data_IF_002820557233
#
_entry.id   IF_002820557233
#
_cell.length_a   1.000
_cell.length_b   1.000
_cell.length_c   1.000
_cell.angle_alpha   90.00
_cell.angle_beta   90.00
_cell.angle_gamma   90.00
#
_symmetry.space_group_name_H-M   'P 1'
#
loop_
_entity.id
_entity.type
_entity.pdbx_description
1 polymer ?
#
# COMPACT_ATOMS: atom_id res chain seq x y z
N UNK A 1 13.83 1.92 8.77
CA UNK A 1 14.99 3.39 9.03
C UNK A 1 14.41 4.10 7.36
N UNK A 2 12.78 4.68 8.62
CA UNK A 2 12.60 5.54 7.80
C UNK A 2 14.08 6.90 8.27
N UNK A 3 13.73 8.04 6.57
CA UNK A 3 15.07 8.82 7.33
C UNK A 3 15.04 9.86 7.99
N UNK A 4 15.58 9.23 9.42
CA UNK A 4 16.98 10.40 10.02
C UNK A 4 16.44 11.50 10.89
N UNK A 5 15.02 11.37 11.09
CA UNK A 5 15.31 12.76 11.55
C UNK A 5 14.24 11.56 13.41
N UNK A 6 14.97 12.01 14.66
CA UNK A 6 14.34 11.64 15.66
C UNK A 6 13.10 12.44 15.98
N UNK A 7 11.62 12.47 16.11
CA UNK A 7 11.09 13.39 16.53
C UNK A 7 11.05 13.32 17.95
N UNK A 8 10.37 14.07 18.65
CA UNK A 8 10.59 14.47 20.01
C UNK A 8 8.97 13.88 20.38
N UNK A 9 9.06 13.69 21.90
CA UNK A 9 7.32 13.41 22.23
C UNK A 9 6.92 14.65 21.73
N UNK A 10 5.70 15.16 21.34
CA UNK A 10 5.06 16.00 21.51
C UNK A 10 5.05 17.16 20.13
N UNK A 11 5.93 16.78 19.24
CA UNK A 11 6.41 17.14 17.83
C UNK A 11 5.15 16.30 16.58
N UNK A 12 5.25 18.06 15.89
CA UNK A 12 3.83 18.01 15.43
C UNK A 12 4.37 17.66 13.71
N UNK A 13 4.26 17.23 12.74
CA UNK A 13 4.72 17.39 11.54
C UNK A 13 3.60 16.88 10.47
N UNK A 14 3.62 17.26 9.18
CA UNK A 14 2.62 16.65 8.04
C UNK A 14 3.63 15.04 7.54
N UNK A 15 2.44 14.24 7.65
CA UNK A 15 2.32 12.83 6.91
C UNK A 15 1.94 13.00 5.57
N UNK A 16 2.75 11.66 4.55
CA UNK A 16 1.54 12.31 3.31
C UNK A 16 0.90 13.59 2.68
N UNK A 17 1.47 14.43 3.28
CA UNK A 17 1.06 16.12 2.73
C UNK A 17 -0.39 16.00 3.29
N UNK A 18 -1.17 15.37 3.80
CA UNK A 18 -2.59 15.54 4.44
C UNK A 18 -2.77 15.19 5.53
N UNK A 19 -1.85 14.75 6.45
CA UNK A 19 -2.30 14.45 7.84
C UNK A 19 -1.11 15.01 8.74
N UNK A 20 -1.79 15.77 9.32
CA UNK A 20 -1.11 16.40 10.72
C UNK A 20 -0.69 15.53 11.50
N UNK A 21 0.42 14.92 11.85
CA UNK A 21 0.48 13.73 13.22
C UNK A 21 1.62 14.15 14.03
N UNK A 22 1.15 13.48 15.20
CA UNK A 22 1.98 13.81 16.31
C UNK A 22 2.89 12.14 17.15
N UNK A 23 4.15 12.60 17.76
CA UNK A 23 4.90 11.44 18.04
C UNK A 23 4.28 11.62 19.62
N UNK A 24 3.60 10.45 20.35
CA UNK A 24 3.11 10.55 21.51
C UNK A 24 3.30 9.17 22.04
N UNK A 25 4.38 9.28 23.24
CA UNK A 25 4.60 7.84 23.81
C UNK A 25 5.37 6.99 22.95
N UNK A 26 5.93 7.45 21.75
CA UNK A 26 6.93 6.24 20.59
C UNK A 26 6.15 6.02 19.57
N UNK A 27 4.23 6.54 19.91
CA UNK A 27 3.62 5.98 18.71
C UNK A 27 2.97 7.58 18.00
N UNK A 28 2.87 7.36 16.84
CA UNK A 28 2.63 8.01 15.74
C UNK A 28 0.91 8.07 16.06
N UNK A 29 0.46 9.38 16.39
CA UNK A 29 -0.81 9.59 16.28
C UNK A 29 -0.99 10.66 15.31
N UNK A 30 -2.53 10.60 14.62
CA UNK A 30 -3.16 11.61 13.23
C UNK A 30 -3.70 12.37 14.82
N UNK A 31 -3.52 14.03 14.23
CA UNK A 31 -4.28 14.79 14.70
C UNK A 31 -5.51 15.80 13.73
N UNK A 32 -5.17 15.95 12.73
CA UNK A 32 -5.96 16.46 11.34
C UNK A 32 -5.90 15.98 10.44
N UNK A 33 -6.93 16.18 9.43
CA UNK A 33 -6.45 15.98 7.92
C UNK A 33 -6.05 17.53 7.51
N UNK A 34 -5.36 17.68 6.75
CA UNK A 34 -5.00 18.50 5.91
C UNK A 34 -5.47 19.13 4.27
N UNK A 35 -6.31 20.14 4.03
CA UNK A 35 -6.48 20.27 2.78
C UNK A 35 -5.50 20.64 1.84
N UNK A 36 -5.81 20.84 0.59
CA UNK A 36 -4.78 21.29 -0.23
C UNK A 36 -4.40 22.44 -0.13
N UNK A 37 -4.79 23.58 0.36
CA UNK A 37 -4.91 24.33 0.75
C UNK A 37 -4.16 25.12 2.48
N UNK A 38 -4.07 23.80 3.03
CA UNK A 38 -3.32 23.72 4.09
C UNK A 38 -4.76 23.94 5.06
N UNK A 39 -5.85 24.09 4.64
CA UNK A 39 -7.26 24.00 5.78
C UNK A 39 -7.09 22.76 6.90
N UNK A 40 -7.00 23.12 8.38
CA UNK A 40 -7.03 21.99 9.21
C UNK A 40 -8.28 21.37 9.27
N UNK A 41 -9.00 20.18 8.81
CA UNK A 41 -9.85 19.43 8.95
C UNK A 41 -9.73 18.53 10.39
N UNK A 42 -10.73 18.95 11.32
CA UNK A 42 -11.02 18.04 12.21
C UNK A 42 -11.01 16.43 11.51
N UNK A 43 -10.88 16.00 12.76
CA UNK A 43 -10.78 13.97 12.51
C UNK A 43 -12.33 13.98 13.45
N UNK A 44 -12.79 12.84 11.97
CA UNK A 44 -14.08 12.61 12.37
C UNK A 44 -14.31 13.18 11.58
N UNK A 45 -14.63 14.46 10.65
CA UNK A 45 -15.49 15.28 9.68
C UNK A 45 -15.71 14.47 8.51
N UNK A 46 -17.21 14.01 8.52
CA UNK A 46 -17.78 13.53 7.51
C UNK A 46 -17.74 14.33 6.27
N UNK A 47 -17.75 15.44 5.97
CA UNK A 47 -17.97 16.22 4.64
C UNK A 47 -17.41 17.72 5.20
N UNK A 48 -16.35 18.33 4.65
CA UNK A 48 -15.69 19.58 4.65
C UNK A 48 -15.75 20.26 3.24
N UNK A 49 -16.35 21.06 2.97
CA UNK A 49 -16.59 21.60 1.76
C UNK A 49 -15.79 22.24 1.46
N UNK A 50 -14.56 22.67 0.71
CA UNK A 50 -13.77 23.32 0.31
C UNK A 50 -13.50 23.56 -1.27
N UNK A 51 -13.97 24.76 -1.93
CA UNK A 51 -13.13 24.95 -3.53
C UNK A 51 -14.03 24.12 -4.40
N UNK A 52 -15.35 23.41 -3.89
CA UNK A 52 -15.60 22.69 -4.93
C UNK A 52 -15.09 21.06 -4.47
N UNK A 53 -14.71 20.91 -4.02
CA UNK A 53 -13.91 19.52 -2.84
C UNK A 53 -14.42 19.34 -1.84
N UNK A 54 -15.38 18.03 -1.61
CA UNK A 54 -15.78 17.63 -0.66
C UNK A 54 -14.51 16.60 0.26
N UNK A 55 -14.37 16.80 1.15
CA UNK A 55 -13.30 16.32 1.62
C UNK A 55 -13.72 15.28 3.21
N UNK A 56 -13.78 13.87 3.26
CA UNK A 56 -13.51 13.78 4.55
C UNK A 56 -12.46 13.34 4.80
N UNK A 57 -12.24 13.35 6.81
CA UNK A 57 -10.82 13.59 7.76
C UNK A 57 -11.10 12.11 8.11
N UNK A 58 -11.40 10.98 7.69
CA UNK A 58 -11.62 9.75 8.54
C UNK A 58 -10.53 8.81 9.07
N UNK A 59 -10.41 8.13 10.63
CA UNK A 59 -9.36 7.22 10.55
C UNK A 59 -10.43 6.42 10.46
N UNK A 60 -10.01 5.92 9.41
CA UNK A 60 -10.78 4.35 8.46
C UNK A 60 -9.90 3.38 9.13
N UNK A 61 -9.79 2.90 10.39
CA UNK A 61 -10.02 2.18 11.03
C UNK A 61 -11.15 0.93 10.52
N UNK A 62 -11.15 -0.33 9.90
CA UNK A 62 -12.17 -1.62 9.61
C UNK A 62 -13.26 -1.37 10.71
N UNK A 63 -13.96 -1.12 9.87
CA UNK A 63 -15.44 -1.16 10.87
C UNK A 63 -15.84 -2.67 11.40
N UNK A 64 -14.76 -2.99 11.84
CA UNK A 64 -15.36 -4.70 12.73
C UNK A 64 -14.88 -4.53 14.26
N UNK A 65 -14.51 -3.79 14.96
CA UNK A 65 -13.76 -3.15 15.98
C UNK A 65 -14.96 -2.50 17.20
N UNK A 66 -15.94 -2.73 17.21
CA UNK A 66 -16.69 -2.59 18.22
C UNK A 66 -15.90 -2.22 19.53
N UNK A 67 -14.79 -0.89 20.06
CA UNK A 67 -14.12 -1.16 21.13
C UNK A 67 -15.06 -0.35 22.36
N UNK A 68 -15.84 -1.69 22.72
CA UNK A 68 -16.20 -1.32 24.38
C UNK A 68 -14.96 -0.68 25.12
N UNK A 69 -14.89 -0.28 25.67
CA UNK A 69 -13.94 0.73 26.70
C UNK A 69 -13.45 -0.53 27.72
N UNK A 70 -12.93 -1.06 27.41
CA UNK A 70 -12.02 -1.86 28.64
C UNK A 70 -10.52 -1.51 28.60
N UNK A 71 -10.12 -1.07 29.47
CA UNK A 71 -8.44 -1.02 29.83
C UNK A 71 -7.57 -2.21 29.43
N UNK A 72 -8.05 -3.05 28.34
CA UNK A 72 -7.09 -4.35 28.26
C UNK A 72 -6.02 -4.05 27.15
N UNK A 73 -5.16 -3.92 27.70
CA UNK A 73 -3.84 -4.03 26.83
C UNK A 73 -4.19 -4.82 25.38
N UNK A 74 -3.36 -4.01 24.27
CA UNK A 74 -3.60 -4.58 23.26
C UNK A 74 -3.50 -6.33 23.14
N UNK A 75 -4.23 -7.46 23.04
CA UNK A 75 -4.16 -8.20 23.01
C UNK A 75 -3.61 -9.23 21.95
N UNK A 76 -2.16 -9.54 21.45
CA UNK A 76 -1.34 -9.80 20.77
C UNK A 76 -1.91 -10.91 19.87
N UNK A 77 -2.19 -10.67 18.43
CA UNK A 77 -3.19 -11.30 17.68
C UNK A 77 -2.68 -12.39 17.63
N UNK A 78 -1.97 -13.27 18.32
CA UNK A 78 -1.63 -14.40 18.73
C UNK A 78 -2.17 -15.22 20.08
N UNK A 79 -2.81 -14.42 20.59
CA UNK A 79 -3.84 -15.50 21.75
C UNK A 79 -5.39 -15.25 21.07
N UNK A 80 -5.58 -14.87 19.59
CA UNK A 80 -6.68 -15.14 19.62
C UNK A 80 -6.98 -16.05 18.55
N UNK A 81 -6.69 -17.29 18.68
CA UNK A 81 -6.48 -18.80 18.16
C UNK A 81 -7.94 -19.46 17.84
N UNK A 82 -8.83 -19.35 16.98
CA UNK A 82 -9.94 -20.54 16.77
C UNK A 82 -9.54 -21.84 16.99
N UNK A 83 -9.23 -22.94 17.90
CA UNK A 83 -9.26 -24.29 17.67
C UNK A 83 -8.39 -25.01 16.98
N UNK A 84 -7.80 -24.25 15.76
CA UNK A 84 -6.98 -25.20 14.69
C UNK A 84 -5.66 -24.82 14.26
N UNK A 85 -5.09 -23.96 15.96
CA UNK A 85 -3.04 -24.12 15.92
C UNK A 85 -2.58 -23.82 14.83
N UNK A 86 -3.26 -22.57 14.15
CA UNK A 86 -2.35 -21.60 12.90
C UNK A 86 -0.91 -21.37 14.18
N UNK A 87 0.09 -21.28 13.53
CA UNK A 87 1.22 -20.92 14.38
C UNK A 87 2.08 -19.59 13.59
N UNK A 88 0.85 -19.03 12.98
CA UNK A 88 1.58 -17.89 11.82
C UNK A 88 0.36 -17.04 11.72
N UNK A 89 0.61 -15.58 11.98
CA UNK A 89 -0.36 -14.79 11.47
C UNK A 89 0.37 -13.70 10.46
N UNK A 90 -0.45 -12.72 9.46
CA UNK A 90 -0.61 -12.15 8.49
C UNK A 90 -0.67 -10.90 8.95
N UNK A 91 0.21 -9.62 8.69
CA UNK A 91 -0.27 -8.29 9.25
C UNK A 91 0.18 -7.17 8.01
N UNK A 92 -0.83 -6.71 6.91
CA UNK A 92 -0.12 -6.51 5.57
C UNK A 92 0.27 -7.32 4.60
N UNK A 93 1.92 -6.97 4.44
CA UNK A 93 2.55 -8.10 3.45
C UNK A 93 3.55 -9.08 4.44
N UNK A 94 3.51 -9.08 5.88
CA UNK A 94 4.73 -9.32 6.75
C UNK A 94 3.74 -11.00 7.44
N UNK A 95 4.62 -12.00 7.19
CA UNK A 95 4.37 -12.95 8.45
C UNK A 95 5.01 -13.09 9.30
N UNK A 96 3.94 -13.75 10.81
CA UNK A 96 5.41 -13.73 11.71
C UNK A 96 4.55 -14.87 12.42
N UNK A 97 5.49 -15.56 13.08
CA UNK A 97 5.13 -16.75 13.74
C UNK A 97 5.35 -16.46 15.38
N UNK A 98 4.04 -16.85 16.21
CA UNK A 98 3.03 -17.10 17.16
C UNK A 98 4.03 -17.95 17.84
N UNK A 99 4.96 -18.69 17.36
CA UNK A 99 5.66 -19.52 18.37
C UNK A 99 6.98 -18.44 18.84
N UNK A 100 7.21 -18.19 18.11
CA UNK A 100 9.16 -17.53 18.18
C UNK A 100 9.05 -15.72 18.46
N UNK A 101 7.83 -15.56 18.30
CA UNK A 101 7.44 -13.97 18.02
C UNK A 101 8.21 -12.76 16.87
N UNK A 102 8.23 -13.75 15.96
CA UNK A 102 9.81 -13.69 14.98
C UNK A 102 8.70 -13.33 13.43
N UNK A 103 8.70 -12.09 12.80
CA UNK A 103 8.80 -12.16 11.25
C UNK A 103 9.68 -12.76 11.01
N UNK A 104 9.04 -13.79 9.98
CA UNK A 104 9.18 -14.91 9.51
C UNK A 104 9.30 -14.57 7.86
N UNK A 105 8.93 -14.34 7.20
CA UNK A 105 8.41 -13.97 5.62
C UNK A 105 7.92 -12.57 5.30
N UNK A 106 7.66 -12.03 4.39
CA UNK A 106 6.86 -11.65 3.48
C UNK A 106 5.63 -12.60 2.66
N UNK A 107 4.61 -11.92 2.50
CA UNK A 107 3.69 -12.81 1.65
C UNK A 107 4.12 -12.02 -0.15
N UNK A 108 3.93 -12.46 -0.92
CA UNK A 108 3.59 -12.57 -2.33
C UNK A 108 2.13 -12.12 -2.75
N UNK A 109 1.54 -11.92 -4.12
CA UNK A 109 0.46 -11.89 -4.71
C UNK A 109 -0.57 -13.32 -4.82
N UNK A 110 0.23 -14.41 -4.41
CA UNK A 110 -0.39 -15.59 -4.42
C UNK A 110 -0.41 -16.20 -3.24
N UNK A 111 0.27 -15.80 -1.84
CA UNK A 111 0.16 -15.90 -0.49
C UNK A 111 1.49 -16.94 -0.20
N UNK A 112 2.25 -17.22 -1.35
CA UNK A 112 3.08 -17.98 -1.14
C UNK A 112 4.37 -17.14 0.34
N UNK A 113 5.13 -18.15 0.60
CA UNK A 113 5.73 -17.33 2.07
C UNK A 113 7.17 -16.91 1.39
N UNK A 114 7.62 -15.99 1.38
CA UNK A 114 9.20 -14.86 0.81
C UNK A 114 9.57 -15.07 1.92
N UNK A 115 10.81 -15.62 2.18
CA UNK A 115 12.19 -15.20 3.04
C UNK A 115 12.76 -14.21 2.86
N UNK A 116 13.00 -13.54 3.58
CA UNK A 116 14.22 -12.11 3.76
C UNK A 116 15.31 -12.40 2.58
N UNK A 117 15.68 -11.23 2.05
CA UNK A 117 16.87 -11.01 0.79
C UNK A 117 16.07 -11.46 -0.50
N UNK A 118 14.80 -12.25 -0.46
CA UNK A 118 14.02 -12.70 -1.63
C UNK A 118 13.70 -11.03 -2.75
N UNK A 119 13.28 -11.36 -3.90
CA UNK A 119 12.63 -10.49 -4.61
C UNK A 119 11.27 -11.46 -4.91
N UNK A 120 9.98 -10.73 -4.91
CA UNK A 120 8.82 -10.67 -4.90
C UNK A 120 7.37 -9.64 -5.60
N UNK A 121 6.79 -10.53 -6.12
CA UNK A 121 5.27 -9.66 -6.44
C UNK A 121 3.98 -9.28 -5.87
N UNK A 122 4.09 -8.01 -5.63
CA UNK A 122 2.96 -7.51 -4.70
C UNK A 122 1.96 -6.96 -5.68
N UNK A 123 0.52 -6.82 -5.13
CA UNK A 123 -0.53 -6.55 -6.17
C UNK A 123 -0.02 -5.22 -7.32
N UNK A 124 -0.77 -5.97 -8.39
CA UNK A 124 -0.53 -5.23 -9.80
C UNK A 124 0.71 -4.83 -10.07
N UNK A 125 1.60 -5.91 -9.99
CA UNK A 125 3.13 -6.25 -10.62
C UNK A 125 4.21 -5.30 -9.67
N UNK A 126 3.80 -4.88 -8.88
CA UNK A 126 4.54 -4.90 -7.83
C UNK A 126 5.95 -5.27 -7.38
N UNK A 127 7.19 -5.44 -7.95
CA UNK A 127 8.48 -5.92 -7.43
C UNK A 127 9.08 -5.53 -6.56
N UNK A 128 9.45 -6.17 -5.45
CA UNK A 128 9.69 -5.84 -4.14
C UNK A 128 10.51 -6.55 -3.60
N UNK A 129 11.80 -6.11 -2.54
CA UNK A 129 12.51 -7.06 -1.62
C UNK A 129 12.20 -6.99 -0.47
N UNK A 130 11.78 -8.61 0.21
CA UNK A 130 11.53 -8.74 1.78
C UNK A 130 13.02 -8.61 2.17
N UNK A 131 12.56 -7.67 3.50
CA UNK A 131 13.85 -7.51 3.81
C UNK A 131 13.73 -7.80 5.65
N UNK A 132 14.17 -8.74 6.55
CA UNK A 132 13.86 -8.98 7.84
C UNK A 132 15.44 -8.97 8.71
N UNK A 133 15.16 -7.89 9.62
CA UNK A 133 16.35 -7.78 10.50
C UNK A 133 16.20 -7.67 11.84
N UNK A 134 17.60 -7.24 12.80
CA UNK A 134 17.29 -7.80 14.10
C UNK A 134 16.61 -9.00 14.28
N UNK A 135 17.00 -10.35 14.05
CA UNK A 135 16.23 -11.07 14.07
C UNK A 135 15.06 -11.90 14.25
N UNK A 136 14.22 -11.07 13.35
CA UNK A 136 12.71 -11.37 13.29
C UNK A 136 11.80 -10.13 13.65
N UNK A 137 13.10 -9.24 14.50
CA UNK A 137 11.82 -8.27 15.15
C UNK A 137 11.56 -7.08 14.25
N UNK A 138 12.22 -6.72 13.28
CA UNK A 138 12.14 -5.80 11.83
C UNK A 138 11.66 -6.65 10.57
N UNK A 139 10.85 -6.06 10.29
CA UNK A 139 11.21 -6.27 8.37
C UNK A 139 10.53 -5.30 7.91
N UNK A 140 10.61 -4.84 6.59
CA UNK A 140 10.18 -4.12 5.45
C UNK A 140 10.57 -4.34 4.38
N UNK A 141 9.57 -3.26 3.50
CA UNK A 141 9.72 -4.24 2.18
C UNK A 141 10.43 -3.12 1.33
N UNK A 142 11.41 -3.30 0.23
CA UNK A 142 12.22 -2.30 -0.64
C UNK A 142 11.68 -2.43 -2.40
N UNK A 143 10.97 -1.18 -2.50
CA UNK A 143 10.56 -0.94 -3.80
C UNK A 143 11.83 -1.01 -4.86
N UNK A 144 11.99 -1.73 -6.11
CA UNK A 144 12.44 -1.71 -6.97
C UNK A 144 11.77 -1.51 -8.56
N UNK A 145 10.52 -1.89 -8.37
CA UNK A 145 9.90 -1.18 -10.12
C UNK A 145 8.84 -2.06 -9.96
N UNK A 146 8.24 -2.67 -11.58
CA UNK A 146 7.17 -3.45 -11.17
C UNK A 146 7.97 -4.73 -11.96
N UNK A 147 7.31 -5.82 -11.66
CA UNK A 147 7.63 -7.05 -12.37
C UNK A 147 6.52 -7.21 -13.76
N UNK A 148 7.01 -7.59 -15.28
CA UNK A 148 6.13 -8.07 -15.91
C UNK A 148 6.93 -9.55 -16.41
N UNK A 149 6.37 -10.54 -15.86
CA UNK A 149 6.44 -11.66 -15.94
C UNK A 149 5.08 -12.17 -15.71
N UNK A 150 4.86 -13.82 -16.14
CA UNK A 150 3.90 -14.61 -15.22
C UNK A 150 4.04 -15.23 -13.56
N UNK A 151 2.75 -15.93 -13.62
CA UNK A 151 3.01 -16.94 -12.44
C UNK A 151 4.24 -17.59 -12.45
N UNK A 152 4.43 -18.32 -12.82
CA UNK A 152 5.66 -19.53 -13.19
C UNK A 152 7.09 -18.56 -13.39
N UNK A 153 6.76 -17.77 -13.96
CA UNK A 153 7.97 -16.80 -14.09
C UNK A 153 8.90 -16.35 -12.46
N UNK A 154 10.55 -16.40 -12.51
CA UNK A 154 10.96 -16.24 -11.06
C UNK A 154 11.22 -15.09 -11.12
N UNK A 155 10.59 -14.14 -9.83
CA UNK A 155 11.15 -12.59 -9.27
C UNK A 155 12.35 -12.27 -9.72
N UNK A 156 13.54 -13.18 -9.39
CA UNK A 156 14.49 -12.83 -9.14
C UNK A 156 15.31 -12.24 -10.61
N UNK A 157 14.23 -12.88 -11.98
CA UNK A 157 15.19 -13.05 -13.12
C UNK A 157 14.68 -11.58 -13.69
N UNK A 158 15.78 -10.66 -13.64
CA UNK A 158 15.84 -9.65 -14.30
C UNK A 158 15.35 -8.94 -15.34
N UNK A 159 15.06 -10.24 -16.74
CA UNK A 159 14.31 -9.75 -17.83
C UNK A 159 12.91 -9.42 -17.69
N UNK A 160 12.64 -9.50 -16.37
CA UNK A 160 10.69 -8.92 -16.58
C UNK A 160 10.86 -8.41 -15.55
N UNK A 161 12.01 -7.36 -15.03
CA UNK A 161 12.13 -6.25 -14.45
C UNK A 161 11.83 -5.04 -15.48
N UNK A 162 10.69 -4.55 -14.68
CA UNK A 162 10.29 -3.22 -15.59
C UNK A 162 10.54 -1.97 -14.47
N UNK A 163 11.68 -1.21 -14.50
CA UNK A 163 12.36 0.74 -14.13
C UNK A 163 11.22 1.16 -13.93
N UNK A 164 10.81 2.14 -12.69
CA UNK A 164 10.09 2.79 -11.88
C UNK A 164 9.97 3.88 -13.53
N UNK A 165 9.00 4.45 -14.07
CA UNK A 165 8.68 5.65 -14.99
C UNK A 165 8.82 4.96 -16.30
N UNK A 166 8.97 3.42 -16.54
CA UNK A 166 9.28 3.21 -17.75
C UNK A 166 7.80 2.98 -18.43
N UNK A 167 7.64 3.00 -19.98
CA UNK A 167 6.09 3.40 -20.57
C UNK A 167 6.58 2.24 -21.48
N UNK A 168 5.92 1.28 -22.12
CA UNK A 168 5.91 0.15 -23.22
C UNK A 168 4.59 -0.03 -23.91
N UNK A 169 4.30 -0.34 -24.70
CA UNK A 169 3.30 -1.65 -25.25
C UNK A 169 3.08 -2.46 -24.92
N UNK A 170 1.90 -2.64 -24.89
CA UNK A 170 1.58 -4.30 -24.63
C UNK A 170 -0.13 -4.41 -25.23
N UNK A 171 -0.23 -5.09 -26.50
CA UNK A 171 -1.22 -4.51 -27.41
C UNK A 171 -1.64 -3.60 -27.82
N UNK A 172 -3.18 -3.43 -27.19
CA UNK A 172 -3.77 -2.31 -27.43
C UNK A 172 -3.59 -0.99 -26.42
N UNK A 173 -2.65 -1.13 -25.53
CA UNK A 173 -2.26 -0.07 -24.69
C UNK A 173 -0.87 0.42 -24.61
N UNK A 174 -0.73 1.09 -24.06
CA UNK A 174 0.78 1.71 -23.46
C UNK A 174 0.84 1.66 -22.16
N UNK A 175 1.45 1.04 -21.25
CA UNK A 175 1.56 0.75 -19.72
C UNK A 175 2.49 1.58 -19.80
N UNK A 176 2.86 1.83 -18.35
CA UNK A 176 3.42 2.35 -17.20
C UNK A 176 4.11 1.79 -16.13
N UNK A 177 5.17 1.29 -16.04
CA UNK A 177 5.51 1.00 -14.21
C UNK A 177 5.06 2.45 -13.40
N UNK A 178 4.74 2.19 -11.89
CA UNK A 178 4.22 3.30 -11.22
C UNK A 178 5.22 2.62 -9.67
N UNK A 179 4.40 3.62 -8.84
CA UNK A 179 4.87 3.32 -7.30
C UNK A 179 3.56 2.45 -7.04
N UNK A 180 2.69 2.23 -7.67
CA UNK A 180 1.25 1.41 -7.40
C UNK A 180 1.46 0.06 -8.14
N UNK A 181 2.30 0.15 -9.01
CA UNK A 181 2.88 -1.63 -9.72
C UNK A 181 2.45 -1.26 -11.41
N UNK A 182 1.89 -1.80 -12.10
CA UNK A 182 1.79 -1.97 -13.43
C UNK A 182 0.86 -1.07 -13.49
N UNK A 183 0.15 -0.04 -14.69
CA UNK A 183 -0.50 0.83 -15.02
C UNK A 183 -1.17 1.23 -16.31
N UNK A 184 -2.07 1.16 -16.77
CA UNK A 184 -2.49 1.96 -18.17
C UNK A 184 -2.30 3.40 -18.28
N UNK A 185 -0.96 3.71 -19.04
CA UNK A 185 -0.80 5.01 -19.25
C UNK A 185 -1.63 5.73 -20.29
N UNK A 186 -1.97 4.83 -21.50
CA UNK A 186 -3.05 5.15 -22.57
C UNK A 186 -3.56 3.90 -23.36
N UNK A 187 -5.01 4.27 -23.75
CA UNK A 187 -5.10 3.11 -24.67
C UNK A 187 -4.91 3.54 -26.30
N UNK A 188 -4.76 2.12 -26.79
CA UNK A 188 -4.37 2.74 -28.59
C UNK A 188 -5.80 2.21 -29.37
N UNK A 189 -6.43 3.44 -29.80
CA UNK A 189 -7.75 3.51 -30.76
C UNK A 189 -7.85 4.19 -31.93
N UNK A 190 -7.92 3.08 -32.76
CA UNK A 190 -7.95 3.57 -34.46
C UNK A 190 -6.42 4.31 -34.32
N UNK A 191 -5.20 3.85 -33.97
CA UNK A 191 -4.46 5.07 -34.36
C UNK A 191 -3.96 6.04 -33.48
N UNK A 192 -4.87 6.30 -32.85
CA UNK A 192 -4.92 7.43 -31.37
C UNK A 192 -4.15 6.91 -30.27
N UNK A 193 -3.79 8.09 -29.50
CA UNK A 193 -3.64 7.48 -27.80
C UNK A 193 -4.69 8.49 -27.17
N UNK A 194 -5.33 7.18 -26.48
CA UNK A 194 -6.16 8.31 -25.78
C UNK A 194 -5.82 7.77 -23.89
N UNK A 195 -5.90 9.23 -23.40
CA UNK A 195 -5.09 8.98 -21.83
C UNK A 195 -6.04 7.58 -20.97
N UNK A 196 -5.58 7.42 -19.87
CA UNK A 196 -6.23 6.65 -18.51
C UNK A 196 -7.15 7.50 -18.14
N UNK A 197 -8.25 7.15 -17.67
CA UNK A 197 -9.28 8.19 -17.23
C UNK A 197 -10.04 8.79 -18.18
N UNK A 198 -9.87 8.33 -19.27
CA UNK A 198 -10.89 8.87 -20.52
C UNK A 198 -11.62 8.65 -21.20
N UNK A 199 -12.98 8.79 -21.35
CA UNK A 199 -14.08 8.09 -21.40
C UNK A 199 -14.57 8.51 -23.49
N UNK A 200 -14.71 7.80 -24.34
CA UNK A 200 -15.56 8.15 -25.59
C UNK A 200 -16.86 7.10 -25.90
N UNK A 201 -17.10 8.05 -27.09
CA UNK A 201 -18.46 7.29 -27.84
C UNK A 201 -17.66 7.05 -29.23
N UNK A 202 -17.82 5.88 -29.70
CA UNK A 202 -17.40 5.36 -30.75
C UNK A 202 -18.42 5.51 -32.26
N UNK A 203 -18.02 4.95 -33.31
CA UNK A 203 -19.03 5.13 -34.44
C UNK A 203 -19.96 4.29 -34.44
N UNK A 204 -20.64 3.34 -33.44
CA UNK A 204 -21.37 2.19 -33.52
C UNK A 204 -22.35 3.12 -32.37
N UNK A 205 -21.98 4.28 -31.58
CA UNK A 205 -22.81 4.82 -30.51
C UNK A 205 -22.17 4.20 -28.88
N UNK A 206 -21.43 3.22 -29.10
CA UNK A 206 -20.38 2.92 -27.66
C UNK A 206 -19.84 3.54 -27.15
N UNK A 207 -20.31 3.42 -25.66
CA UNK A 207 -19.45 4.35 -24.38
C UNK A 207 -18.21 3.67 -23.83
N UNK A 208 -17.04 3.95 -24.32
CA UNK A 208 -15.98 3.06 -23.82
C UNK A 208 -15.05 4.06 -23.10
N UNK A 209 -14.43 3.17 -22.26
CA UNK A 209 -13.67 3.76 -20.84
C UNK A 209 -12.03 3.46 -21.03
N UNK A 210 -10.92 3.86 -21.25
CA UNK A 210 -9.44 3.70 -20.78
C UNK A 210 -9.12 4.09 -19.10
N UNK A 211 -8.71 2.49 -18.68
CA UNK A 211 -8.25 2.03 -17.81
C UNK A 211 -7.24 0.81 -17.52
#
# INVERSE_FOLDING_TARGET
>A
MFLGLLRGNGEYWLHQNFFNVTCMNGQIKVVNCVSTRGTHIPLDTFNYFEDGVDYSCRLHFNEDFEIEENNTLPVPECDYLPGTGRSEFVRGMFVASCINDEIIGCLDIYGDLVRSGHLFVYTQGQLRRCIIYGRGRWAKTERLGCFNGSREDDPQNKLYHVPLGRRWINGNFELRCTDNGIVVYKCLVDGRRIHEGTAWIDKDGVLNFCE
#
